data_IF_444584299317
#
_entry.id   IF_444584299317
#
_cell.length_a   1.000
_cell.length_b   1.000
_cell.length_c   1.000
_cell.angle_alpha   90.00
_cell.angle_beta   90.00
_cell.angle_gamma   90.00
#
_symmetry.space_group_name_H-M   'P 1'
#
loop_
_entity.id
_entity.type
_entity.pdbx_description
1 polymer ?
#
# COMPACT_ATOMS: atom_id res chain seq x y z
N UNK A 1 1.21 -11.35 -14.41
CA UNK A 1 0.94 -10.93 -13.05
C UNK A 1 0.29 -9.36 -13.11
N UNK A 2 -0.96 -9.29 -12.21
CA UNK A 2 -1.43 -7.85 -11.96
C UNK A 2 -1.50 -7.69 -11.01
N UNK A 3 -1.05 -5.85 -10.77
CA UNK A 3 -0.59 -5.12 -9.74
C UNK A 3 -1.44 -5.86 -8.07
N UNK A 4 -3.15 -6.26 -8.45
CA UNK A 4 -3.72 -6.04 -7.24
C UNK A 4 -3.05 -7.77 -6.59
N UNK A 5 -3.30 -9.37 -7.92
CA UNK A 5 -2.31 -10.19 -6.98
C UNK A 5 -0.84 -10.10 -6.66
N UNK A 6 0.19 -9.22 -7.58
CA UNK A 6 1.30 -8.74 -6.00
C UNK A 6 0.87 -7.99 -4.67
N UNK A 7 0.26 -7.50 -4.65
CA UNK A 7 -0.33 -7.01 -3.30
C UNK A 7 -1.03 -7.81 -2.13
N UNK A 8 -2.05 -8.89 -2.57
CA UNK A 8 -2.25 -9.75 -2.22
C UNK A 8 -1.01 -10.96 -1.85
N UNK A 9 -0.49 -11.51 -2.50
CA UNK A 9 0.28 -12.49 -2.51
C UNK A 9 2.34 -11.73 -1.88
N UNK A 10 2.10 -11.18 -2.35
CA UNK A 10 3.26 -10.66 -1.84
C UNK A 10 3.68 -9.10 -0.69
N UNK A 11 2.77 -8.27 -0.76
CA UNK A 11 2.62 -7.04 0.06
C UNK A 11 1.65 -7.32 1.23
N UNK A 12 0.55 -8.05 1.30
CA UNK A 12 -0.20 -7.98 2.44
C UNK A 12 0.79 -9.34 3.58
N UNK A 13 1.31 -10.24 3.02
CA UNK A 13 1.76 -11.21 4.54
C UNK A 13 3.26 -10.17 4.86
N UNK A 14 3.84 -9.70 3.97
CA UNK A 14 4.94 -8.57 4.91
C UNK A 14 4.41 -7.74 5.50
N UNK A 15 3.29 -6.83 5.38
CA UNK A 15 2.73 -6.26 6.29
C UNK A 15 1.89 -6.64 7.28
N UNK A 16 1.39 -7.88 7.27
CA UNK A 16 0.35 -8.35 7.75
C UNK A 16 1.57 -8.99 9.18
N UNK A 17 2.95 -9.35 9.04
CA UNK A 17 3.58 -9.64 10.02
C UNK A 17 3.75 -8.36 11.20
N UNK A 18 3.84 -6.74 10.06
CA UNK A 18 4.01 -5.59 11.23
C UNK A 18 2.51 -4.89 11.34
N UNK A 19 1.40 -6.32 11.81
CA UNK A 19 0.49 -5.98 12.38
C UNK A 19 -0.32 -4.58 12.03
N UNK A 20 -0.29 -4.83 10.21
CA UNK A 20 -0.97 -3.71 9.70
C UNK A 20 -1.11 -4.91 7.85
N UNK A 21 -2.46 -4.08 7.15
CA UNK A 21 -2.42 -4.58 6.17
C UNK A 21 -2.68 -3.55 4.91
N UNK A 22 -2.48 -3.83 3.74
CA UNK A 22 -2.85 -2.76 2.70
C UNK A 22 -3.96 -3.46 1.65
N UNK A 23 -4.68 -2.32 1.41
CA UNK A 23 -5.91 -3.01 0.10
C UNK A 23 -5.68 -2.31 -1.08
N UNK A 24 -5.70 -2.95 -1.78
CA UNK A 24 -5.24 -2.14 -3.41
C UNK A 24 -6.43 -1.22 -4.07
N UNK A 25 -6.72 -0.31 -3.98
CA UNK A 25 -7.77 0.48 -4.39
C UNK A 25 -8.23 0.33 -6.19
N UNK A 26 -7.18 0.73 -6.73
CA UNK A 26 -7.19 1.38 -7.86
C UNK A 26 -5.76 1.90 -8.60
N UNK A 27 -5.65 1.40 -10.16
CA UNK A 27 -4.10 2.02 -10.65
C UNK A 27 -4.40 2.95 -11.72
N UNK A 28 -3.99 4.05 -11.76
CA UNK A 28 -4.52 4.65 -12.75
C UNK A 28 -3.77 5.91 -13.35
N UNK A 29 -3.16 5.93 -14.13
CA UNK A 29 -2.36 7.01 -15.02
C UNK A 29 -0.98 6.49 -14.21
N UNK A 30 -0.45 5.88 -13.80
CA UNK A 30 0.69 5.05 -13.19
C UNK A 30 0.43 5.28 -11.84
N UNK A 31 -0.34 5.91 -10.81
CA UNK A 31 -0.68 6.28 -9.79
C UNK A 31 -1.61 5.29 -9.36
N UNK A 32 -0.34 4.23 -8.29
CA UNK A 32 -0.99 2.82 -7.47
C UNK A 32 -1.75 4.13 -5.83
N UNK A 33 -2.56 3.71 -6.27
CA UNK A 33 -3.72 4.33 -4.72
C UNK A 33 -3.67 2.49 -4.05
N UNK A 34 -3.27 2.72 -2.72
CA UNK A 34 -3.19 1.50 -1.81
C UNK A 34 -4.13 2.29 -0.18
N UNK A 35 -4.87 1.69 0.03
CA UNK A 35 -5.12 2.15 1.52
C UNK A 35 -4.71 1.42 2.33
N UNK A 36 -3.99 1.77 3.36
CA UNK A 36 -3.55 1.00 4.33
C UNK A 36 -4.49 1.06 5.77
N UNK A 37 -4.33 0.09 6.71
CA UNK A 37 -4.99 -0.10 7.51
C UNK A 37 -4.15 -0.71 8.84
N UNK A 38 -4.97 -1.17 9.54
CA UNK A 38 -4.06 -1.81 10.97
C UNK A 38 -3.36 -0.56 11.52
N UNK A 39 -1.72 -0.75 12.36
CA UNK A 39 -0.87 0.02 12.20
C UNK A 39 -0.49 0.47 11.93
N UNK A 40 -0.34 0.00 10.29
CA UNK A 40 0.26 1.31 9.31
C UNK A 40 -0.58 2.32 9.10
N UNK A 41 -1.75 2.31 9.45
CA UNK A 41 -1.93 3.72 9.14
C UNK A 41 -1.29 5.07 10.54
N UNK A 42 -1.25 4.14 11.53
CA UNK A 42 -0.44 5.24 12.32
C UNK A 42 1.33 5.60 12.60
N UNK A 43 1.30 4.66 11.46
CA UNK A 43 2.85 4.66 11.64
C UNK A 43 3.69 5.44 10.80
N UNK A 44 4.95 6.37 11.65
CA UNK A 44 5.63 7.41 11.17
C UNK A 44 6.26 7.08 9.79
N UNK A 45 6.95 5.94 9.59
CA UNK A 45 7.83 5.71 8.48
C UNK A 45 7.14 5.46 7.37
N UNK A 46 5.39 5.88 7.13
CA UNK A 46 4.58 5.07 5.94
C UNK A 46 5.41 5.63 4.46
N UNK A 47 6.15 6.79 4.58
CA UNK A 47 6.74 7.35 3.36
C UNK A 47 7.79 6.20 2.64
N UNK A 48 8.35 5.64 3.60
CA UNK A 48 9.54 4.66 3.52
C UNK A 48 8.56 3.20 2.96
N UNK A 49 7.74 2.99 3.49
CA UNK A 49 7.12 1.98 2.66
C UNK A 49 6.38 2.03 1.32
N UNK A 50 5.83 3.21 1.19
CA UNK A 50 5.29 3.51 -0.11
C UNK A 50 6.83 3.53 -1.03
N UNK A 51 7.83 4.18 -0.76
CA UNK A 51 9.16 4.08 -1.42
C UNK A 51 9.41 2.39 -2.21
N UNK A 52 8.89 1.49 -0.80
CA UNK A 52 9.68 0.26 -0.93
C UNK A 52 8.45 -0.41 -1.85
N UNK A 53 7.68 -0.10 -1.61
CA UNK A 53 6.32 -0.48 -2.69
C UNK A 53 6.74 0.13 -4.33
N UNK A 54 6.74 1.11 -4.60
CA UNK A 54 7.12 1.72 -5.61
C UNK A 54 8.50 1.20 -6.37
N UNK A 55 9.66 1.16 -5.87
CA UNK A 55 10.49 -0.12 -5.94
C UNK A 55 10.20 -1.43 -6.28
N UNK A 56 9.62 -1.64 -5.42
CA UNK A 56 9.55 -3.51 -5.78
C UNK A 56 8.64 -3.62 -6.96
N UNK A 57 7.40 -3.25 -7.45
CA UNK A 57 6.46 -2.81 -8.69
C UNK A 57 7.32 -2.49 -9.54
N UNK A 58 8.58 -1.59 -9.72
CA UNK A 58 9.46 -1.21 -10.60
C UNK A 58 10.65 -2.67 -10.42
N UNK A 59 10.94 -3.15 -9.69
CA UNK A 59 11.75 -4.71 -10.32
C UNK A 59 11.12 -5.30 -10.71
N UNK A 60 9.66 -5.76 -10.06
CA UNK A 60 8.62 -7.38 -10.38
C UNK A 60 8.37 -7.14 -11.50
N UNK A 61 7.52 -6.14 -11.46
CA UNK A 61 6.05 -5.70 -12.79
C UNK A 61 7.01 -4.76 -14.12
N UNK A 62 8.45 -3.82 -13.89
CA UNK A 62 8.86 -3.50 -14.69
C UNK A 62 8.13 -1.91 -15.11
N UNK A 63 7.26 -1.89 -13.76
CA UNK A 63 6.17 -0.65 -14.22
C UNK A 63 6.93 0.29 -13.08
N UNK A 64 6.73 1.95 -14.12
CA UNK A 64 7.22 3.07 -12.98
C UNK A 64 5.59 3.22 -12.54
N UNK A 65 5.57 3.00 -11.33
CA UNK A 65 3.99 3.36 -10.90
C UNK A 65 4.26 4.63 -8.93
N UNK A 66 3.52 4.97 -8.82
CA UNK A 66 3.53 6.23 -7.90
C UNK A 66 2.90 5.93 -7.12
N UNK A 67 3.06 5.42 -5.77
CA UNK A 67 2.19 4.86 -4.47
C UNK A 67 1.64 6.00 -3.43
N UNK A 68 0.27 6.30 -4.10
CA UNK A 68 -0.78 7.12 -3.30
C UNK A 68 -1.38 6.17 -2.01
N UNK A 69 -0.88 6.70 -1.17
CA UNK A 69 -1.23 5.97 0.08
C UNK A 69 -2.23 6.80 0.96
N UNK A 70 -3.26 6.20 0.83
CA UNK A 70 -4.63 6.49 1.37
C UNK A 70 -4.85 5.69 3.27
N UNK A 71 -4.63 7.04 4.14
CA UNK A 71 -4.85 6.09 5.40
C UNK A 71 -6.10 6.44 5.87
N UNK A 72 -6.89 5.81 5.80
CA UNK A 72 -7.85 5.67 6.88
C UNK A 72 -8.05 5.57 8.29
N UNK A 73 -8.26 6.49 8.70
CA UNK A 73 -8.35 6.70 10.36
C UNK A 73 -9.56 5.84 10.57
N UNK A 74 -9.68 5.44 11.48
CA UNK A 74 -11.05 4.75 12.08
C UNK A 74 -12.17 6.21 11.92
N UNK A 75 -12.78 5.83 11.15
CA UNK A 75 -14.05 7.20 11.41
C UNK A 75 -15.06 7.03 12.32
N UNK A 76 -14.51 7.44 13.72
CA UNK A 76 -15.03 7.46 14.54
C UNK A 76 -14.20 8.73 15.66
N UNK A 77 -14.93 10.29 14.61
CA UNK A 77 -14.70 11.77 15.37
C UNK A 77 -15.77 12.31 14.32
N UNK A 78 -16.37 12.03 14.01
CA UNK A 78 -17.50 13.45 13.33
C UNK A 78 -18.76 12.92 14.69
N UNK A 79 -19.07 13.37 16.00
CA UNK A 79 -19.96 13.70 16.47
C UNK A 79 -19.52 14.85 17.33
#
# INVERSE_FOLDING_TARGET
MTVQNYVETVLQPKLQGDGGWVEFVSLEDKTLTLVFRGECSKCKILHRCCDWIEEQIKIDLKKNVRVNAIRKRPYFQDV
#
